data_IF_772754032533
#
_entry.id   IF_772754032533
#
_cell.length_a   1.000
_cell.length_b   1.000
_cell.length_c   1.000
_cell.angle_alpha   90.00
_cell.angle_beta   90.00
_cell.angle_gamma   90.00
#
_symmetry.space_group_name_H-M   'P 1'
#
loop_
_entity.id
_entity.type
_entity.pdbx_description
1 polymer ?
#
# COMPACT_ATOMS: atom_id res chain seq x y z
N UNK A 1 23.55 -10.96 -16.81
CA UNK A 1 23.32 -11.27 -15.54
C UNK A 1 21.91 -10.86 -15.16
N UNK A 2 21.42 -11.89 -14.32
CA UNK A 2 19.98 -11.59 -14.14
C UNK A 2 19.45 -11.37 -12.47
N UNK A 3 19.11 -9.65 -12.29
CA UNK A 3 19.17 -9.02 -10.97
C UNK A 3 17.47 -8.96 -10.66
N UNK A 4 17.55 -9.85 -9.46
CA UNK A 4 15.97 -9.41 -9.03
C UNK A 4 16.57 -7.98 -7.74
N UNK A 5 15.41 -7.18 -7.93
CA UNK A 5 15.35 -6.12 -7.28
C UNK A 5 13.88 -5.87 -6.86
N UNK A 6 13.47 -5.62 -5.13
CA UNK A 6 13.23 -5.65 -3.73
C UNK A 6 12.79 -4.50 -3.30
N UNK A 7 11.31 -4.43 -3.53
CA UNK A 7 11.25 -2.84 -2.58
C UNK A 7 9.89 -3.65 -1.62
N UNK A 8 10.25 -3.31 -0.71
CA UNK A 8 10.39 -4.04 0.97
C UNK A 8 8.80 -3.41 1.48
N UNK A 9 7.71 -3.80 1.21
CA UNK A 9 6.46 -3.51 1.75
C UNK A 9 5.63 -4.38 3.02
N UNK A 10 4.57 -3.51 3.61
CA UNK A 10 3.81 -4.70 4.57
C UNK A 10 2.86 -5.35 4.23
N UNK A 11 2.31 -4.51 2.81
CA UNK A 11 0.95 -4.63 1.87
C UNK A 11 1.22 -5.30 0.39
N UNK A 12 2.57 -4.20 0.48
CA UNK A 12 2.67 -4.40 -1.28
C UNK A 12 4.33 -4.50 -1.58
N UNK A 13 4.26 -5.46 -2.15
CA UNK A 13 5.91 -6.41 -2.52
C UNK A 13 6.26 -6.06 -3.72
N UNK A 14 6.96 -4.71 -3.93
CA UNK A 14 7.16 -5.02 -5.50
C UNK A 14 8.78 -5.45 -6.10
N UNK A 15 8.43 -5.87 -6.91
CA UNK A 15 9.43 -6.77 -7.63
C UNK A 15 9.95 -6.05 -8.99
N UNK A 16 11.41 -5.79 -9.15
CA UNK A 16 11.56 -5.89 -10.80
C UNK A 16 12.99 -7.00 -11.28
N UNK A 17 12.48 -7.56 -12.03
CA UNK A 17 13.71 -8.65 -12.63
C UNK A 17 13.95 -7.87 -13.89
N UNK A 18 15.40 -7.79 -13.63
CA UNK A 18 16.30 -7.22 -15.54
C UNK A 18 17.04 -7.97 -15.60
N UNK A 19 17.76 -8.62 -17.35
CA UNK A 19 18.80 -9.20 -17.43
C UNK A 19 19.59 -8.19 -18.04
N UNK A 20 20.56 -7.83 -17.93
CA UNK A 20 21.63 -7.37 -18.19
C UNK A 20 22.45 -7.71 -19.04
N UNK A 21 22.37 -7.07 -20.57
CA UNK A 21 22.79 -7.76 -21.82
C UNK A 21 24.75 -7.53 -21.70
N UNK A 22 25.34 -8.56 -23.15
CA UNK A 22 26.35 -8.06 -23.11
C UNK A 22 27.07 -6.19 -23.07
N UNK A 23 26.16 -5.43 -23.34
CA UNK A 23 26.66 -3.81 -22.98
C UNK A 23 26.19 -3.87 -21.56
N UNK A 24 26.86 -3.10 -20.47
CA UNK A 24 26.28 -2.83 -19.22
C UNK A 24 25.54 -1.67 -19.11
N UNK A 25 25.28 -0.62 -19.77
CA UNK A 25 24.30 0.26 -20.09
C UNK A 25 23.24 -0.34 -20.69
N UNK A 26 23.10 -1.55 -21.23
CA UNK A 26 21.38 -1.74 -21.59
C UNK A 26 21.01 -3.26 -21.17
N UNK A 27 19.67 -3.15 -20.61
CA UNK A 27 19.28 -4.66 -19.96
C UNK A 27 17.11 -4.47 -20.33
N UNK A 28 17.21 -5.94 -20.27
CA UNK A 28 16.20 -6.11 -20.41
C UNK A 28 15.03 -6.17 -19.32
N UNK A 29 13.79 -5.75 -19.46
CA UNK A 29 12.96 -5.84 -17.93
C UNK A 29 11.97 -7.52 -18.31
N UNK A 30 12.61 -8.44 -17.72
CA UNK A 30 11.82 -9.26 -17.57
C UNK A 30 10.33 -9.50 -16.45
N UNK A 31 10.59 -8.94 -15.13
CA UNK A 31 9.27 -9.09 -14.74
C UNK A 31 9.20 -7.58 -14.18
N UNK A 32 8.44 -7.27 -14.11
CA UNK A 32 7.84 -6.03 -13.15
C UNK A 32 6.39 -6.09 -12.24
N UNK A 33 6.09 -5.76 -11.53
CA UNK A 33 5.12 -5.80 -10.93
C UNK A 33 5.23 -5.34 -9.29
N UNK A 34 3.97 -4.88 -8.78
CA UNK A 34 3.66 -4.99 -7.12
C UNK A 34 2.50 -6.08 -6.79
N UNK A 35 2.98 -7.04 -5.76
CA UNK A 35 2.59 -8.14 -5.50
C UNK A 35 1.82 -7.30 -4.07
N UNK A 36 -0.03 -7.82 -3.81
CA UNK A 36 -0.70 -7.28 -2.98
C UNK A 36 -0.58 -8.45 -2.16
N UNK A 37 0.26 -8.67 -0.91
CA UNK A 37 0.07 -9.41 -0.28
C UNK A 37 -1.16 -9.75 0.81
N UNK A 38 -2.46 -8.88 0.96
CA UNK A 38 -3.42 -8.65 1.35
C UNK A 38 -4.70 -8.26 0.55
N UNK A 39 -5.37 -9.07 0.08
CA UNK A 39 -6.30 -8.37 -0.52
C UNK A 39 -7.45 -7.36 0.29
N UNK A 40 -8.14 -6.08 -0.02
CA UNK A 40 -9.10 -5.77 0.74
C UNK A 40 -9.83 -6.27 0.27
N UNK A 41 -11.18 -6.93 1.69
CA UNK A 41 -12.26 -6.64 1.13
C UNK A 41 -12.69 -5.93 0.31
N UNK A 42 -13.37 -6.05 -0.98
CA UNK A 42 -14.42 -4.84 -1.45
C UNK A 42 -15.30 -5.29 -1.11
N UNK A 43 -15.91 -4.49 0.02
CA UNK A 43 -17.24 -3.95 -0.13
C UNK A 43 -17.95 -3.06 -1.13
N UNK A 44 -18.96 -3.88 -1.52
CA UNK A 44 -20.08 -3.45 -2.80
C UNK A 44 -21.15 -2.39 -1.78
N UNK A 45 -21.75 -1.50 -1.94
CA UNK A 45 -22.92 -0.83 -1.77
C UNK A 45 -24.04 -2.03 -1.80
N UNK A 46 -24.80 -2.52 -0.87
CA UNK A 46 -26.32 -2.73 -0.71
C UNK A 46 -27.64 -2.26 -0.62
N UNK A 47 -27.44 -0.93 -0.98
CA UNK A 47 -28.80 -0.05 -1.52
C UNK A 47 -29.73 -0.52 -2.65
N UNK A 48 -30.29 -0.79 -2.69
CA UNK A 48 -31.53 -1.40 -3.40
C UNK A 48 -32.11 0.63 -4.47
N UNK A 49 -31.93 0.22 -5.87
CA UNK A 49 -32.05 1.46 -6.74
C UNK A 49 -33.17 0.82 -7.66
N UNK A 50 -33.98 1.39 -7.73
CA UNK A 50 -35.27 1.46 -8.41
C UNK A 50 -34.97 2.24 -9.99
N UNK A 51 -35.00 0.81 -10.79
CA UNK A 51 -35.23 1.46 -12.43
C UNK A 51 -35.83 0.45 -12.95
N UNK A 52 -37.03 1.38 -13.76
CA UNK A 52 -37.51 0.46 -15.02
C UNK A 52 -38.34 -0.74 -14.43
N UNK A 53 -38.76 -1.21 -13.21
CA UNK A 53 -39.57 -2.38 -12.60
C UNK A 53 -38.26 -3.69 -12.07
N UNK A 54 -37.19 -3.40 -12.08
CA UNK A 54 -36.43 -4.20 -11.91
C UNK A 54 -35.82 -3.31 -9.98
N UNK A 55 -35.49 -4.23 -8.98
CA UNK A 55 -34.56 -3.89 -7.66
C UNK A 55 -33.53 -4.20 -8.28
N UNK A 56 -32.37 -3.15 -8.36
CA UNK A 56 -30.96 -3.75 -8.86
C UNK A 56 -30.21 -3.29 -7.48
N UNK A 57 -28.92 -3.79 -6.87
CA UNK A 57 -28.60 -2.97 -5.82
C UNK A 57 -27.57 -2.58 -6.48
N UNK A 58 -27.06 -1.52 -5.48
CA UNK A 58 -25.67 -0.47 -6.14
C UNK A 58 -24.66 -0.64 -6.26
N UNK A 59 -24.14 -0.72 -7.71
CA UNK A 59 -22.56 -1.32 -7.61
C UNK A 59 -21.86 -0.57 -7.24
N UNK A 60 -21.87 0.68 -6.65
CA UNK A 60 -20.82 1.31 -6.19
C UNK A 60 -19.97 0.92 -4.90
N UNK A 61 -18.35 1.40 -4.82
CA UNK A 61 -17.87 1.11 -3.35
C UNK A 61 -18.18 1.31 -1.92
N UNK A 62 -18.72 0.46 -1.51
CA UNK A 62 -19.57 1.44 -0.27
C UNK A 62 -18.29 1.73 0.49
N UNK A 63 -18.28 2.76 1.81
CA UNK A 63 -17.03 3.86 2.17
C UNK A 63 -17.93 3.21 4.09
N UNK A 64 -19.17 2.80 4.23
CA UNK A 64 -19.82 3.06 5.21
C UNK A 64 -20.64 1.87 5.55
N UNK A 65 -20.14 1.22 6.82
CA UNK A 65 -21.43 0.35 7.24
C UNK A 65 -22.01 0.68 8.68
N UNK A 66 -23.09 -0.44 8.75
CA UNK A 66 -24.04 0.17 10.21
C UNK A 66 -24.65 -1.25 9.89
N UNK A 67 -24.86 -2.14 11.32
CA UNK A 67 -25.61 -3.01 10.86
C UNK A 67 -25.52 -4.45 10.47
N UNK A 68 -24.11 -4.25 9.80
CA UNK A 68 -23.72 -5.30 8.79
C UNK A 68 -23.99 -4.99 7.19
N UNK A 69 -24.59 -3.84 7.37
CA UNK A 69 -25.05 -3.65 5.70
C UNK A 69 -24.17 -2.34 5.14
N UNK A 70 -23.60 -2.40 3.65
CA UNK A 70 -22.40 -1.72 3.10
C UNK A 70 -23.30 -0.40 2.79
N UNK A 71 -22.85 0.85 2.24
CA UNK A 71 -23.05 1.75 1.48
C UNK A 71 -22.13 2.91 1.11
N UNK A 72 -22.26 3.03 0.04
CA UNK A 72 -21.41 4.15 -0.68
C UNK A 72 -22.00 5.63 -0.26
N UNK A 73 -21.37 6.52 -0.37
CA UNK A 73 -21.46 7.67 -0.07
C UNK A 73 -22.59 8.18 -0.31
N UNK A 74 -23.08 8.27 -1.48
CA UNK A 74 -24.48 9.05 -2.13
C UNK A 74 -25.57 7.97 -1.39
N UNK A 75 -25.49 6.87 -0.79
CA UNK A 75 -26.77 5.77 0.02
C UNK A 75 -26.72 5.79 1.51
N UNK A 76 -25.35 6.36 1.42
CA UNK A 76 -25.48 6.23 3.16
C UNK A 76 -26.07 7.76 3.60
N UNK A 77 -25.65 8.67 2.64
CA UNK A 77 -27.06 10.02 3.10
C UNK A 77 -28.23 9.89 2.83
N UNK A 78 -28.60 8.49 2.55
CA UNK A 78 -30.30 8.71 1.78
C UNK A 78 -30.54 7.70 3.24
N UNK A 79 -30.30 7.10 3.78
CA UNK A 79 -30.54 6.32 5.25
C UNK A 79 -30.83 7.51 6.46
N UNK A 80 -31.45 6.83 7.89
CA UNK A 80 -31.20 7.38 8.89
C UNK A 80 -30.22 7.85 9.25
N UNK A 81 -29.18 6.91 9.37
CA UNK A 81 -28.08 6.92 10.32
C UNK A 81 -27.13 8.36 9.92
N UNK A 82 -26.65 8.91 10.81
CA UNK A 82 -25.62 9.64 10.55
C UNK A 82 -24.16 10.00 9.78
N UNK A 83 -23.65 11.10 9.15
CA UNK A 83 -22.53 10.19 8.93
C UNK A 83 -21.27 10.30 10.08
N UNK A 84 -19.98 9.68 10.12
CA UNK A 84 -18.86 9.88 10.53
C UNK A 84 -18.19 11.17 10.77
N UNK A 85 -18.25 12.27 11.58
CA UNK A 85 -17.29 13.33 11.98
C UNK A 85 -15.94 13.42 12.35
N UNK A 86 -15.04 14.28 12.40
CA UNK A 86 -13.95 13.94 12.68
C UNK A 86 -14.38 14.52 14.12
N UNK A 87 -15.10 14.85 15.05
CA UNK A 87 -15.15 15.12 16.18
C UNK A 87 -15.81 14.14 17.22
N UNK A 88 -16.75 13.33 16.47
CA UNK A 88 -16.91 12.15 17.26
C UNK A 88 -15.94 10.99 17.01
N UNK A 89 -15.22 10.78 15.84
CA UNK A 89 -14.10 10.39 15.95
C UNK A 89 -12.83 10.69 16.90
N UNK A 90 -13.18 11.72 17.51
CA UNK A 90 -11.70 12.06 18.25
C UNK A 90 -12.20 12.40 19.83
N UNK A 91 -13.48 12.07 20.19
CA UNK A 91 -14.53 12.28 21.27
C UNK A 91 -13.32 12.00 22.93
N UNK A 92 -13.27 10.57 22.72
CA UNK A 92 -11.85 9.97 23.58
C UNK A 92 -11.08 10.67 23.75
N UNK A 93 -10.51 11.86 23.20
CA UNK A 93 -9.14 12.63 23.42
C UNK A 93 -9.52 14.21 23.75
N UNK A 94 -11.25 14.65 23.73
CA UNK A 94 -11.76 15.75 23.84
C UNK A 94 -11.38 16.29 25.58
N UNK A 95 -11.72 17.88 25.54
CA UNK A 95 -12.18 18.40 27.15
C UNK A 95 -13.27 18.32 27.17
N UNK A 96 -13.91 18.75 28.73
CA UNK A 96 -15.17 18.47 28.66
C UNK A 96 -16.18 19.66 27.99
N UNK A 97 -15.43 20.69 27.64
CA UNK A 97 -16.43 21.59 26.84
C UNK A 97 -16.88 21.32 25.50
N UNK A 98 -16.08 20.17 24.84
CA UNK A 98 -15.68 20.05 23.87
C UNK A 98 -16.46 18.83 23.54
N UNK A 99 -16.40 17.68 24.58
CA UNK A 99 -17.99 17.04 24.75
C UNK A 99 -19.07 17.11 24.97
N UNK A 100 -19.55 18.27 25.95
CA UNK A 100 -20.85 18.93 26.25
C UNK A 100 -21.16 19.71 24.81
N UNK A 101 -20.27 20.57 24.02
CA UNK A 101 -20.75 20.94 22.74
C UNK A 101 -21.28 19.53 21.97
N UNK A 102 -20.55 18.39 21.49
CA UNK A 102 -21.29 17.13 20.93
C UNK A 102 -22.71 17.03 21.20
N UNK A 103 -22.50 16.74 23.01
CA UNK A 103 -24.03 16.34 23.64
C UNK A 103 -25.34 17.26 22.83
N UNK A 104 -25.03 18.64 22.54
CA UNK A 104 -25.51 19.37 22.44
C UNK A 104 -25.85 19.73 20.68
N UNK A 105 -24.86 19.35 20.07
CA UNK A 105 -24.82 19.55 18.41
C UNK A 105 -25.55 18.41 17.88
N UNK A 106 -25.58 17.35 18.83
CA UNK A 106 -26.23 16.12 18.40
C UNK A 106 -27.07 15.79 19.14
N UNK A 107 -27.81 16.24 20.39
CA UNK A 107 -28.99 15.98 20.87
C UNK A 107 -29.48 15.11 21.97
N UNK A 108 -27.72 14.31 22.53
CA UNK A 108 -27.70 13.33 22.96
C UNK A 108 -28.34 13.10 24.67
N UNK A 109 -28.73 12.27 24.78
CA UNK A 109 -29.63 12.11 25.59
C UNK A 109 -28.53 11.57 27.12
N UNK A 110 -28.14 12.63 28.29
CA UNK A 110 -27.59 11.89 29.01
C UNK A 110 -28.45 11.82 30.76
N UNK A 111 -28.74 10.54 30.60
CA UNK A 111 -29.42 10.28 31.81
C UNK A 111 -29.22 10.11 33.43
N UNK A 112 -27.49 10.08 33.24
CA UNK A 112 -26.45 10.43 34.36
C UNK A 112 -26.52 11.77 34.82
N UNK A 113 -25.54 12.25 35.93
CA UNK A 113 -25.04 13.25 36.69
C UNK A 113 -23.49 13.60 35.24
N UNK A 114 -23.61 14.28 34.63
CA UNK A 114 -22.45 14.58 33.22
C UNK A 114 -21.14 15.06 33.69
N UNK A 115 -20.81 14.13 34.54
CA UNK A 115 -19.72 13.68 34.32
C UNK A 115 -18.57 13.39 33.11
N UNK A 116 -17.64 13.82 32.78
CA UNK A 116 -17.04 13.49 31.15
C UNK A 116 -16.58 12.22 31.11
N UNK A 117 -16.80 10.85 32.39
CA UNK A 117 -17.34 10.11 31.93
C UNK A 117 -18.47 9.46 31.24
N UNK A 118 -19.13 9.77 31.84
CA UNK A 118 -20.79 9.64 31.82
C UNK A 118 -21.31 10.15 30.07
N UNK A 119 -20.53 11.38 30.04
CA UNK A 119 -20.62 12.15 28.38
C UNK A 119 -20.01 11.27 27.42
N UNK A 120 -18.60 10.97 27.89
CA UNK A 120 -17.88 9.35 26.72
C UNK A 120 -18.94 8.22 26.67
N UNK A 121 -19.57 8.19 27.47
CA UNK A 121 -20.49 6.94 27.33
C UNK A 121 -21.78 7.01 26.62
N UNK A 122 -22.18 7.87 27.44
CA UNK A 122 -23.20 8.82 26.14
C UNK A 122 -23.22 8.83 24.33
N UNK A 123 -21.68 9.67 24.32
CA UNK A 123 -21.68 9.78 22.30
C UNK A 123 -21.38 8.06 22.41
N UNK A 124 -20.52 7.50 23.29
CA UNK A 124 -20.37 6.11 22.48
C UNK A 124 -21.53 5.52 21.87
N UNK A 125 -22.48 5.37 23.12
CA UNK A 125 -23.82 4.80 22.89
C UNK A 125 -24.60 5.52 21.46
N UNK A 126 -24.41 6.99 21.57
CA UNK A 126 -24.88 7.43 20.51
C UNK A 126 -24.46 7.25 19.06
N UNK A 127 -23.06 6.99 19.20
CA UNK A 127 -22.36 6.33 17.59
C UNK A 127 -22.70 4.99 17.38
N UNK A 128 -22.67 4.43 18.06
CA UNK A 128 -22.75 2.71 17.92
C UNK A 128 -24.16 2.59 17.70
N UNK A 129 -25.54 3.14 18.05
CA UNK A 129 -26.59 3.43 17.32
C UNK A 129 -27.26 4.41 16.15
N UNK A 130 -26.92 5.63 16.00
CA UNK A 130 -26.88 6.37 15.07
C UNK A 130 -26.03 7.11 14.44
N UNK A 131 -24.50 6.32 14.03
CA UNK A 131 -23.58 7.19 13.32
C UNK A 131 -23.08 6.05 12.34
N UNK A 132 -22.70 6.12 10.97
CA UNK A 132 -21.93 5.18 10.66
C UNK A 132 -20.35 4.77 10.42
N UNK A 133 -20.20 3.59 10.50
CA UNK A 133 -18.85 3.42 10.67
C UNK A 133 -17.87 3.31 9.17
N UNK A 134 -16.80 3.80 9.36
CA UNK A 134 -16.25 3.81 8.07
C UNK A 134 -15.84 2.32 7.66
N UNK A 135 -16.25 1.96 6.08
CA UNK A 135 -15.53 0.95 6.08
C UNK A 135 -14.08 1.25 5.96
N UNK A 136 -13.48 0.54 6.73
CA UNK A 136 -11.76 0.91 6.90
C UNK A 136 -10.51 -0.46 6.11
N UNK A 137 -10.69 -0.36 5.28
CA UNK A 137 -9.25 -1.13 4.71
C UNK A 137 -8.45 -1.66 6.23
N UNK A 138 -8.09 -2.62 6.08
CA UNK A 138 -7.11 -3.78 7.06
C UNK A 138 -6.25 -2.69 6.91
N UNK A 139 -5.73 -1.82 7.90
CA UNK A 139 -4.87 -1.74 8.73
C UNK A 139 -3.44 -2.26 8.43
N UNK A 140 -1.88 -1.88 8.24
CA UNK A 140 -0.94 -2.34 8.06
C UNK A 140 -0.31 -3.16 9.57
N UNK A 141 -0.53 -2.24 10.67
CA UNK A 141 -0.17 -2.67 12.24
C UNK A 141 -1.29 -3.76 12.43
N UNK A 142 -2.14 -3.85 11.92
CA UNK A 142 -3.42 -4.78 12.34
C UNK A 142 -3.23 -6.18 11.91
N UNK A 143 -2.24 -6.52 11.27
CA UNK A 143 -1.71 -7.53 10.40
C UNK A 143 -0.72 -8.15 11.38
N UNK A 144 -0.61 -9.30 11.52
CA UNK A 144 -0.01 -10.32 12.28
C UNK A 144 1.12 -10.64 11.11
N UNK A 145 2.75 -10.56 11.93
CA UNK A 145 3.66 -11.03 11.37
C UNK A 145 3.93 -12.21 10.85
N UNK A 146 3.42 -13.34 11.64
CA UNK A 146 2.90 -14.68 10.74
C UNK A 146 2.33 -14.73 9.43
N UNK A 147 0.58 -14.02 9.68
CA UNK A 147 0.03 -13.58 8.11
C UNK A 147 1.19 -13.22 7.33
N UNK A 148 1.57 -11.99 7.15
CA UNK A 148 2.85 -11.61 6.44
C UNK A 148 3.48 -12.57 5.53
N UNK A 149 4.07 -13.14 6.60
CA UNK A 149 5.62 -14.18 6.15
C UNK A 149 4.28 -15.73 5.53
N UNK A 150 3.31 -15.76 5.99
CA UNK A 150 2.77 -16.84 4.90
C UNK A 150 2.00 -16.42 3.87
N UNK A 151 1.26 -15.38 3.71
CA UNK A 151 0.74 -14.40 2.34
C UNK A 151 1.81 -14.51 1.54
N UNK A 152 3.21 -13.73 1.93
CA UNK A 152 4.55 -13.26 1.16
C UNK A 152 4.89 -14.71 0.53
N UNK A 153 5.36 -15.89 1.25
CA UNK A 153 5.46 -17.47 0.91
C UNK A 153 4.68 -17.64 -0.28
N UNK A 154 3.22 -17.67 0.17
CA UNK A 154 2.68 -18.05 -0.64
C UNK A 154 2.15 -17.22 -2.25
N UNK A 155 2.53 -15.85 -2.32
CA UNK A 155 2.40 -15.11 -3.53
C UNK A 155 4.02 -15.40 -4.21
N UNK A 156 4.95 -15.43 -3.05
CA UNK A 156 6.51 -15.93 -4.09
C UNK A 156 6.37 -17.05 -4.53
N UNK A 157 6.09 -18.07 -3.94
CA UNK A 157 6.04 -19.65 -4.15
C UNK A 157 4.86 -19.26 -6.01
N UNK A 158 3.35 -18.90 -5.48
CA UNK A 158 2.59 -18.57 -7.18
C UNK A 158 3.63 -18.34 -8.56
N UNK A 159 4.47 -17.04 -8.19
CA UNK A 159 4.79 -16.69 -8.87
C UNK A 159 5.95 -18.12 -10.06
N UNK A 160 6.05 -18.85 -9.49
CA UNK A 160 6.69 -19.78 -10.42
C UNK A 160 8.22 -19.92 -10.31
N UNK A 161 9.14 -21.16 -10.72
CA UNK A 161 10.44 -21.23 -11.04
C UNK A 161 10.61 -21.04 -12.28
N UNK A 162 9.99 -20.75 -13.05
CA UNK A 162 10.43 -19.96 -14.64
C UNK A 162 10.56 -18.56 -14.44
N UNK A 163 10.01 -17.61 -13.17
CA UNK A 163 10.46 -16.32 -13.49
C UNK A 163 11.58 -15.88 -12.30
N UNK A 164 11.80 -16.53 -11.35
CA UNK A 164 12.95 -17.12 -10.74
C UNK A 164 14.08 -18.05 -11.17
N UNK A 165 14.18 -18.12 -12.45
CA UNK A 165 15.21 -19.18 -12.75
C UNK A 165 16.72 -18.04 -13.33
N UNK A 166 17.51 -18.97 -12.69
CA UNK A 166 18.88 -17.91 -12.83
C UNK A 166 19.17 -16.60 -12.51
N UNK A 167 18.13 -16.52 -11.23
CA UNK A 167 18.62 -15.15 -10.80
C UNK A 167 20.03 -15.06 -10.36
N UNK A 168 20.83 -14.21 -10.80
CA UNK A 168 22.44 -13.95 -10.39
C UNK A 168 22.63 -13.22 -8.86
N UNK A 169 21.56 -12.71 -8.79
CA UNK A 169 21.92 -11.23 -7.30
C UNK A 169 19.68 -11.26 -7.32
N UNK A 170 20.16 -11.06 -5.90
CA UNK A 170 18.86 -10.11 -5.27
C UNK A 170 18.96 -9.37 -4.32
N UNK A 171 18.80 -8.00 -4.50
CA UNK A 171 18.56 -7.13 -3.88
C UNK A 171 17.33 -6.87 -3.45
N UNK A 172 17.77 -6.57 -2.13
CA UNK A 172 16.35 -6.16 -1.07
C UNK A 172 16.30 -4.58 -0.78
N UNK A 173 15.71 -3.73 -0.11
CA UNK A 173 15.61 -2.44 0.51
C UNK A 173 16.15 -2.95 1.60
N UNK A 174 17.37 -2.22 2.40
CA UNK A 174 17.74 -1.98 3.49
C UNK A 174 16.60 -1.31 4.20
N UNK A 175 16.31 -1.93 5.71
CA UNK A 175 15.00 -1.49 6.33
C UNK A 175 16.08 -1.37 7.74
N UNK A 176 16.21 -0.21 8.03
CA UNK A 176 17.09 0.30 9.56
C UNK A 176 15.93 0.65 10.40
N UNK A 177 16.18 -0.53 11.42
CA UNK A 177 15.57 -0.52 13.28
C UNK A 177 16.44 0.46 14.09
N UNK A 178 15.99 1.66 14.55
CA UNK A 178 14.16 0.94 14.85
C UNK A 178 12.94 1.83 14.21
N UNK A 179 13.91 2.51 13.37
CA UNK A 179 12.44 3.40 12.94
C UNK A 179 11.61 2.42 12.09
N UNK A 180 11.48 1.23 11.79
CA UNK A 180 11.23 0.18 11.14
C UNK A 180 10.95 -1.26 11.30
N UNK A 181 10.66 -1.65 12.25
CA UNK A 181 11.03 -3.02 13.12
C UNK A 181 10.14 -3.92 12.40
N UNK A 182 9.02 -3.47 11.93
CA UNK A 182 7.93 -4.66 11.27
C UNK A 182 8.69 -4.98 9.85
N UNK A 183 8.95 -4.00 9.20
CA UNK A 183 9.70 -3.87 8.04
C UNK A 183 11.29 -4.27 7.55
N UNK A 184 11.94 -4.98 8.82
CA UNK A 184 12.86 -5.23 9.32
C UNK A 184 12.98 -6.68 9.80
N UNK A 185 11.71 -7.19 10.31
CA UNK A 185 11.38 -8.55 10.28
C UNK A 185 10.59 -8.97 8.53
N UNK A 186 9.93 -7.84 7.52
CA UNK A 186 10.03 -8.13 6.46
C UNK A 186 10.65 -8.77 5.82
N UNK A 187 11.82 -7.97 6.18
CA UNK A 187 13.19 -8.02 4.93
C UNK A 187 13.92 -9.28 5.41
N UNK A 188 13.64 -9.93 6.83
CA UNK A 188 14.24 -11.02 6.91
C UNK A 188 13.84 -12.54 6.89
N UNK A 189 12.12 -12.27 6.67
CA UNK A 189 11.63 -13.10 5.77
C UNK A 189 11.90 -13.57 4.45
N UNK A 190 11.94 -12.08 3.66
CA UNK A 190 12.57 -12.12 2.28
C UNK A 190 13.96 -13.18 2.30
N UNK A 191 14.75 -12.74 3.02
CA UNK A 191 16.13 -12.98 3.03
C UNK A 191 15.54 -14.57 3.49
N UNK A 192 15.15 -15.02 4.53
CA UNK A 192 14.89 -16.79 4.59
C UNK A 192 14.57 -17.42 3.64
N UNK A 193 13.39 -16.93 3.30
CA UNK A 193 12.74 -17.41 2.38
C UNK A 193 13.62 -17.82 1.09
N UNK A 194 14.19 -16.84 0.55
CA UNK A 194 15.65 -17.20 -0.81
C UNK A 194 16.45 -17.67 -0.23
N UNK A 195 16.81 -18.11 0.48
CA UNK A 195 17.82 -19.32 1.62
C UNK A 195 17.12 -20.73 1.27
N UNK A 196 15.96 -20.59 1.66
CA UNK A 196 15.42 -21.89 2.04
C UNK A 196 14.95 -22.17 -0.09
N UNK A 197 15.47 -21.36 -1.29
CA UNK A 197 15.35 -22.00 -2.27
C UNK A 197 16.59 -21.64 -3.08
N UNK A 198 18.03 -22.19 -2.04
CA UNK A 198 18.77 -22.01 -2.56
C UNK A 198 19.70 -20.08 -3.51
N UNK A 199 18.80 -19.77 -2.99
CA UNK A 199 19.37 -18.17 -3.88
C UNK A 199 19.63 -17.78 -2.41
N UNK A 200 21.55 -17.85 -2.68
CA UNK A 200 22.12 -17.02 -1.91
C UNK A 200 22.39 -15.81 -1.65
N UNK A 201 22.48 -15.56 -2.92
CA UNK A 201 23.22 -14.18 -3.15
C UNK A 201 22.53 -13.11 -3.19
N UNK A 202 21.90 -12.45 -1.82
CA UNK A 202 21.83 -11.15 -1.35
C UNK A 202 22.21 -10.55 -0.84
N UNK A 203 21.78 -9.23 -1.09
CA UNK A 203 22.42 -7.90 -1.25
C UNK A 203 21.73 -6.87 -0.66
N UNK A 204 21.74 -6.49 0.87
CA UNK A 204 20.59 -4.78 1.29
C UNK A 204 21.47 -3.58 0.86
N UNK A 205 20.29 -2.93 0.01
CA UNK A 205 20.32 -1.86 -0.78
C UNK A 205 20.19 -1.17 0.24
N UNK A 206 21.11 0.39 0.65
CA UNK A 206 20.27 1.29 1.09
C UNK A 206 19.44 2.21 0.20
N UNK A 207 18.10 2.91 0.69
CA UNK A 207 16.79 2.93 -0.03
C UNK A 207 17.79 4.45 -0.19
N UNK A 208 18.89 5.25 0.24
CA UNK A 208 19.21 6.39 -0.29
C UNK A 208 20.05 5.78 -2.01
N UNK A 209 20.64 4.96 -2.03
CA UNK A 209 21.68 5.02 -3.17
C UNK A 209 20.67 5.27 -4.41
N UNK A 210 19.60 4.41 -4.85
CA UNK A 210 18.79 4.58 -5.97
C UNK A 210 18.28 6.00 -6.68
N UNK A 211 18.51 7.18 -5.84
CA UNK A 211 18.41 8.64 -6.57
C UNK A 211 19.45 9.05 -6.66
N UNK A 212 20.74 8.76 -5.22
CA UNK A 212 22.09 9.27 -5.76
C UNK A 212 22.69 9.51 -7.22
N UNK A 213 22.70 8.74 -7.90
CA UNK A 213 23.55 9.32 -9.37
C UNK A 213 22.36 10.51 -9.69
N UNK A 214 21.11 10.75 -8.83
CA UNK A 214 20.72 12.01 -10.36
C UNK A 214 20.27 13.03 -9.61
N UNK A 215 20.59 13.01 -8.30
CA UNK A 215 20.08 14.34 -7.22
C UNK A 215 21.47 14.97 -6.73
N UNK A 216 22.86 13.79 -7.08
CA UNK A 216 24.52 14.05 -6.44
C UNK A 216 23.76 14.56 -4.55
N UNK A 217 24.60 15.68 -4.13
CA UNK A 217 24.22 16.35 -2.61
C UNK A 217 22.78 17.00 -2.37
N UNK A 218 21.46 17.25 -3.72
CA UNK A 218 20.77 17.74 -3.16
C UNK A 218 19.83 17.50 -1.75
N UNK A 219 19.64 18.31 -0.76
CA UNK A 219 18.57 18.01 0.17
C UNK A 219 17.37 17.91 -0.47
N UNK A 220 16.41 16.71 -0.02
CA UNK A 220 15.24 16.27 -0.58
C UNK A 220 14.16 15.28 0.36
N UNK A 221 12.79 16.29 0.44
CA UNK A 221 11.90 15.73 1.05
C UNK A 221 11.66 14.50 0.63
N UNK A 222 10.94 13.69 1.25
CA UNK A 222 10.53 12.40 1.38
C UNK A 222 9.44 12.22 -0.08
N UNK A 223 8.44 13.60 -0.16
CA UNK A 223 7.62 13.68 -0.94
C UNK A 223 8.30 13.88 -2.68
N UNK A 224 9.23 14.65 -2.18
CA UNK A 224 10.01 15.10 -3.58
C UNK A 224 10.20 13.75 -4.44
N UNK A 225 11.41 12.91 -3.05
CA UNK A 225 11.90 11.69 -3.82
C UNK A 225 10.98 10.92 -4.84
N UNK A 226 9.83 10.70 -3.95
CA UNK A 226 9.02 9.81 -4.27
C UNK A 226 8.51 10.41 -6.24
N UNK A 227 8.06 11.58 -6.43
CA UNK A 227 7.91 12.25 -7.60
C UNK A 227 9.26 11.97 -8.45
N UNK A 228 10.31 12.24 -8.10
CA UNK A 228 11.30 11.94 -8.54
C UNK A 228 11.96 10.70 -8.86
N UNK A 229 11.84 9.99 -8.17
CA UNK A 229 11.99 8.27 -8.30
C UNK A 229 11.27 8.04 -9.73
N UNK A 230 9.94 7.78 -9.75
CA UNK A 230 8.77 7.86 -11.11
C UNK A 230 9.27 9.09 -12.19
N UNK A 231 9.37 10.39 -12.02
CA UNK A 231 10.13 11.01 -13.21
C UNK A 231 11.65 10.52 -13.95
N UNK A 232 12.64 9.83 -12.98
CA UNK A 232 13.91 9.33 -13.65
C UNK A 232 13.36 8.18 -14.11
N UNK A 233 12.60 7.43 -13.62
CA UNK A 233 12.24 6.27 -14.00
C UNK A 233 11.47 6.08 -15.43
N UNK A 234 10.58 7.05 -16.09
CA UNK A 234 10.15 7.46 -17.25
C UNK A 234 11.48 8.03 -18.14
N UNK A 235 12.23 8.75 -17.95
CA UNK A 235 13.06 9.40 -18.67
C UNK A 235 13.85 7.74 -19.28
N UNK A 236 14.34 7.33 -18.25
CA UNK A 236 15.32 5.90 -18.59
C UNK A 236 14.49 4.72 -19.31
N UNK A 237 12.84 4.72 -19.42
CA UNK A 237 12.64 3.93 -19.66
C UNK A 237 12.74 4.52 -20.94
N UNK A 238 12.48 5.50 -21.46
CA UNK A 238 12.08 6.21 -22.72
C UNK A 238 13.85 6.14 -23.57
N UNK A 239 14.66 6.26 -22.67
CA UNK A 239 16.38 5.62 -23.56
C UNK A 239 16.20 4.21 -23.37
N UNK A 240 15.91 2.93 -23.13
CA UNK A 240 16.02 1.84 -23.20
C UNK A 240 16.08 1.50 -24.55
N UNK A 241 16.94 0.63 -25.02
CA UNK A 241 17.35 0.08 -26.20
C UNK A 241 16.07 -1.23 -26.25
N UNK A 242 15.66 -1.98 -27.75
CA UNK A 242 15.02 -2.73 -27.69
C UNK A 242 13.62 -2.46 -28.96
N UNK A 243 13.35 -3.67 -28.86
CA UNK A 243 11.62 -3.97 -29.63
C UNK A 243 10.72 -2.41 -28.57
N UNK A 244 10.56 -1.82 -30.13
CA UNK A 244 9.49 -0.20 -29.38
C UNK A 244 8.14 -0.88 -29.07
N UNK A 245 7.96 -2.03 -29.80
CA UNK A 245 6.34 -2.87 -29.13
C UNK A 245 6.49 -3.08 -27.68
N UNK A 246 7.94 -3.88 -27.03
CA UNK A 246 7.43 -4.44 -25.57
C UNK A 246 7.84 -3.07 -25.38
N UNK A 247 8.93 -2.43 -25.46
CA UNK A 247 8.91 -0.63 -24.73
C UNK A 247 7.42 0.14 -23.98
N UNK A 248 6.67 0.24 -25.62
CA UNK A 248 5.86 0.82 -25.27
C UNK A 248 4.82 0.44 -24.50
N UNK A 249 4.58 -1.35 -24.09
CA UNK A 249 3.94 -1.80 -23.46
C UNK A 249 4.57 -1.69 -22.03
N UNK A 250 5.79 -1.60 -21.46
CA UNK A 250 6.03 -1.55 -20.40
C UNK A 250 6.07 0.50 -19.94
N UNK A 251 6.41 0.96 -20.68
CA UNK A 251 5.95 2.49 -20.28
C UNK A 251 4.57 2.84 -20.60
N UNK A 252 3.48 2.00 -20.54
CA UNK A 252 2.17 2.08 -20.71
C UNK A 252 1.38 1.45 -19.28
N UNK A 253 2.56 -0.20 -18.64
CA UNK A 253 1.96 -0.27 -17.51
C UNK A 253 2.67 0.82 -17.05
N UNK A 254 3.82 1.10 -16.82
CA UNK A 254 4.52 1.79 -15.55
C UNK A 254 3.27 3.53 -15.18
N UNK A 255 3.07 3.76 -16.78
CA UNK A 255 2.08 5.19 -16.18
C UNK A 255 1.08 5.25 -15.93
N UNK A 256 0.26 3.89 -15.83
CA UNK A 256 -1.20 3.79 -15.79
C UNK A 256 -0.78 2.78 -14.57
N UNK A 257 0.11 2.43 -13.69
CA UNK A 257 0.31 1.41 -12.64
C UNK A 257 -0.49 2.38 -10.96
N UNK A 258 -1.15 1.96 -10.38
CA UNK A 258 -1.26 3.01 -8.68
C UNK A 258 -0.02 2.72 -7.71
N UNK A 259 1.08 1.91 -8.43
CA UNK A 259 1.68 1.76 -7.52
C UNK A 259 3.24 2.43 -7.91
N UNK A 260 3.47 3.60 -8.87
CA UNK A 260 4.71 4.11 -9.44
C UNK A 260 5.28 4.21 -8.77
N UNK A 261 5.72 4.65 -7.52
CA UNK A 261 6.55 4.85 -6.85
C UNK A 261 7.43 3.78 -6.34
N UNK A 262 6.89 2.54 -5.91
CA UNK A 262 7.25 0.98 -5.64
C UNK A 262 8.14 1.03 -6.67
N UNK A 263 7.29 0.68 -7.94
CA UNK A 263 7.72 -0.14 -8.78
C UNK A 263 9.23 0.55 -9.64
N UNK A 264 8.97 2.04 -9.50
CA UNK A 264 10.44 3.13 -9.49
C UNK A 264 11.52 2.75 -8.33
N UNK A 265 11.06 2.52 -6.89
CA UNK A 265 11.93 1.89 -6.30
C UNK A 265 13.02 0.62 -6.88
N UNK A 266 12.13 -0.45 -6.76
CA UNK A 266 12.85 -1.69 -7.24
C UNK A 266 13.26 -1.69 -8.41
N UNK A 267 12.79 -0.88 -9.28
CA UNK A 267 13.74 -0.52 -10.70
C UNK A 267 15.52 0.22 -10.84
N UNK A 268 15.10 1.14 -9.97
CA UNK A 268 16.01 2.33 -9.69
C UNK A 268 17.22 1.53 -9.07
N UNK A 269 16.94 0.89 -8.16
CA UNK A 269 17.58 0.22 -7.00
C UNK A 269 18.05 -1.27 -8.05
N UNK A 270 17.84 -1.77 -9.19
CA UNK A 270 18.59 -2.80 -9.90
C UNK A 270 19.38 -1.78 -10.67
N UNK A 271 18.78 -0.95 -11.27
CA UNK A 271 20.09 0.02 -12.30
C UNK A 271 21.30 0.44 -11.63
N UNK A 272 20.84 1.13 -10.23
CA UNK A 272 22.10 1.47 -9.08
C UNK A 272 22.45 0.42 -9.05
N UNK A 273 22.19 -1.13 -8.88
CA UNK A 273 23.54 -1.78 -8.41
C UNK A 273 24.31 -2.54 -9.85
N UNK A 274 23.76 -2.27 -11.10
CA UNK A 274 24.27 -2.63 -11.76
C UNK A 274 25.08 -1.50 -12.53
N UNK A 275 25.22 -0.30 -12.21
CA UNK A 275 25.83 0.77 -12.38
C UNK A 275 27.10 0.80 -11.45
N UNK A 276 27.06 -0.26 -10.19
CA UNK A 276 28.42 -0.29 -9.66
C UNK A 276 29.01 -1.35 -9.52
N UNK A 277 28.35 -2.05 -10.37
CA UNK A 277 29.60 -3.41 -10.43
C UNK A 277 30.11 -3.24 -11.81
N UNK A 278 29.85 -2.75 -12.76
CA UNK A 278 30.21 -1.73 -14.00
C UNK A 278 31.15 -0.69 -13.50
#
# INVERSE_FOLDING_TARGET
MKILSIDVGIKNLALCIIEVTSDPSSFNIIYWDVLNLFDDEIKTCQFNVKNKNTYNHCNKLAKYHKNNCFYCKTHAAKTEYKLPTSDLNKYKRMKYDDLNKIIKDYDISCNEKPTKINMMKSIETFIEKHVFENVSNMKCNEISIINIGIAMKDKLDKLDTFIFSNIDSILIENQISPIANRMNCIQGMLTQYFIMKNMTNIIYISAANKLKPFIGNKKTTYCERKKLSIDITKKLLIKMEGNNIEKDKIINMFSNHKKKDDLADCFLQAIWYNNSIN
#
